data_IF_442976221818
#
_entry.id   IF_442976221818
#
_cell.length_a   1.000
_cell.length_b   1.000
_cell.length_c   1.000
_cell.angle_alpha   90.00
_cell.angle_beta   90.00
_cell.angle_gamma   90.00
#
_symmetry.space_group_name_H-M   'P 1'
#
loop_
_entity.id
_entity.type
_entity.pdbx_description
1 polymer ?
#
# COMPACT_ATOMS: atom_id res chain seq x y z
N UNK A 1 47.92 37.24 26.25
CA UNK A 1 47.46 37.46 25.28
C UNK A 1 47.22 36.23 24.38
N UNK A 2 46.22 35.67 24.22
CA UNK A 2 44.57 36.31 24.04
C UNK A 2 43.71 35.03 23.53
N UNK A 3 42.24 34.55 24.30
CA UNK A 3 41.70 34.63 25.14
C UNK A 3 40.80 33.42 24.66
N UNK A 4 40.14 33.15 25.87
CA UNK A 4 39.15 32.55 26.41
C UNK A 4 37.38 33.12 26.10
N UNK A 5 36.91 32.94 24.77
CA UNK A 5 35.30 33.09 24.57
C UNK A 5 34.37 31.87 25.39
N UNK A 6 33.76 32.35 26.13
CA UNK A 6 32.48 31.92 26.81
C UNK A 6 31.49 32.04 26.27
N UNK A 7 30.46 31.12 26.53
CA UNK A 7 29.29 31.07 25.47
C UNK A 7 28.16 30.39 26.54
N UNK A 8 26.56 31.35 26.70
CA UNK A 8 26.34 31.57 27.86
C UNK A 8 25.40 30.13 28.18
N UNK A 9 25.26 29.76 29.48
CA UNK A 9 24.00 29.22 29.96
C UNK A 9 22.52 30.15 30.02
N UNK A 10 21.46 29.35 29.17
CA UNK A 10 19.90 29.70 29.12
C UNK A 10 19.23 28.89 30.02
N UNK A 11 18.81 29.05 31.03
CA UNK A 11 17.94 28.98 31.77
C UNK A 11 16.61 28.91 31.71
N UNK A 12 15.53 28.33 32.34
CA UNK A 12 14.29 28.72 32.46
C UNK A 12 13.37 28.56 31.05
N UNK A 13 11.79 27.69 30.99
CA UNK A 13 10.99 27.85 32.04
C UNK A 13 9.98 26.58 32.45
N UNK A 14 10.03 26.23 33.22
CA UNK A 14 8.45 24.69 33.51
C UNK A 14 7.40 25.29 32.52
N UNK A 15 6.63 23.80 32.32
CA UNK A 15 4.90 24.09 32.76
C UNK A 15 5.06 22.21 33.20
N UNK A 16 4.33 22.28 33.81
CA UNK A 16 3.51 21.16 34.43
C UNK A 16 2.73 20.33 33.33
N UNK A 17 2.05 18.90 34.18
CA UNK A 17 1.39 18.16 33.52
C UNK A 17 0.23 18.26 34.27
N UNK A 18 -1.40 18.03 33.97
CA UNK A 18 -0.97 16.19 34.12
C UNK A 18 -2.60 15.62 32.82
N UNK A 19 -2.33 14.51 33.35
CA UNK A 19 -3.49 13.62 32.29
C UNK A 19 -4.65 14.04 32.55
N UNK A 20 -5.89 13.21 31.55
CA UNK A 20 -7.02 13.25 31.40
C UNK A 20 -7.48 12.41 31.09
N UNK A 21 -8.46 10.70 31.31
CA UNK A 21 -8.79 9.59 30.74
C UNK A 21 -10.22 10.11 30.69
N UNK A 22 -10.76 9.86 29.79
CA UNK A 22 -12.85 9.07 29.75
C UNK A 22 -13.50 9.94 28.73
N UNK A 23 -14.18 8.96 28.30
CA UNK A 23 -15.62 8.64 27.97
C UNK A 23 -16.91 9.77 27.58
N UNK A 24 -17.21 9.50 26.80
CA UNK A 24 -19.11 9.63 25.97
C UNK A 24 -18.96 9.51 24.27
N UNK A 25 -19.48 8.57 23.86
CA UNK A 25 -20.71 8.02 23.55
C UNK A 25 -21.98 8.87 23.03
N UNK A 26 -21.78 9.11 21.83
CA UNK A 26 -23.12 9.81 21.38
C UNK A 26 -23.49 9.32 19.71
N UNK A 27 -24.43 8.35 19.66
CA UNK A 27 -24.96 8.63 18.35
C UNK A 27 -25.42 9.34 18.11
N UNK A 28 -26.25 9.90 16.60
CA UNK A 28 -27.17 10.55 16.15
C UNK A 28 -27.56 9.30 14.99
N UNK A 29 -29.40 9.55 15.88
CA UNK A 29 -30.43 8.57 15.09
C UNK A 29 -30.83 9.08 14.60
N UNK A 30 -31.41 8.87 13.65
CA UNK A 30 -32.22 9.28 12.25
C UNK A 30 -33.62 10.09 12.99
N UNK A 31 -33.59 11.04 12.07
CA UNK A 31 -35.41 11.23 11.47
C UNK A 31 -35.33 12.15 10.18
N UNK A 32 -36.25 11.06 9.59
CA UNK A 32 -36.70 11.24 7.95
C UNK A 32 -37.65 12.13 8.03
N UNK A 33 -37.62 12.92 6.86
CA UNK A 33 -38.86 13.21 5.96
C UNK A 33 -39.23 12.98 4.56
N UNK A 34 -39.77 12.12 4.54
CA UNK A 34 -40.16 11.77 2.84
C UNK A 34 -41.19 12.51 2.79
N UNK A 35 -41.17 12.98 1.78
CA UNK A 35 -42.55 13.29 0.87
C UNK A 35 -42.84 11.80 -0.31
N UNK A 36 -44.21 11.50 0.22
CA UNK A 36 -44.81 11.22 -0.62
C UNK A 36 -45.85 11.88 -1.28
N UNK A 37 -46.24 11.46 -2.76
CA UNK A 37 -47.53 12.03 -3.55
C UNK A 37 -48.25 10.78 -3.82
N UNK A 38 -49.32 10.27 -3.29
CA UNK A 38 -50.55 9.66 -4.06
C UNK A 38 -50.23 8.71 -5.06
N UNK A 39 -50.87 7.56 -4.46
CA UNK A 39 -51.35 6.07 -4.93
C UNK A 39 -51.75 6.27 -5.99
N UNK A 40 -51.26 5.40 -7.15
CA UNK A 40 -51.97 5.01 -8.24
C UNK A 40 -52.19 3.14 -8.01
N UNK A 41 -53.07 2.90 -8.27
CA UNK A 41 -53.69 1.32 -8.05
C UNK A 41 -52.86 0.67 -8.84
N UNK A 42 -52.02 -0.68 -8.60
CA UNK A 42 -51.68 -1.46 -9.61
C UNK A 42 -52.87 -2.89 -10.05
N UNK A 43 -53.16 -2.33 -11.42
CA UNK A 43 -53.57 -3.35 -12.06
C UNK A 43 -52.79 -4.77 -12.21
N UNK A 44 -53.85 -5.91 -11.37
CA UNK A 44 -53.36 -6.91 -11.23
C UNK A 44 -53.19 -7.90 -12.64
N UNK A 45 -52.45 -7.91 -12.61
CA UNK A 45 -51.56 -8.66 -14.26
C UNK A 45 -50.99 -10.05 -13.56
N UNK A 46 -51.58 -11.14 -14.41
CA UNK A 46 -51.51 -12.52 -14.41
C UNK A 46 -50.34 -12.93 -14.06
N UNK A 47 -50.03 -13.98 -13.13
CA UNK A 47 -48.44 -14.58 -12.53
C UNK A 47 -48.44 -15.39 -13.90
N UNK A 48 -48.88 -15.64 -15.00
CA UNK A 48 -48.41 -16.73 -16.27
C UNK A 48 -47.19 -16.12 -17.44
N UNK A 49 -47.20 -14.42 -17.44
CA UNK A 49 -46.39 -14.09 -18.16
C UNK A 49 -45.03 -13.38 -18.13
N UNK A 50 -43.68 -13.77 -17.58
CA UNK A 50 -42.51 -13.50 -16.99
C UNK A 50 -41.95 -14.60 -17.10
N UNK A 51 -41.80 -15.51 -18.23
CA UNK A 51 -40.61 -16.05 -18.32
C UNK A 51 -40.74 -16.37 -19.68
N UNK A 52 -40.05 -15.41 -20.45
CA UNK A 52 -39.58 -15.60 -21.75
C UNK A 52 -39.10 -14.43 -22.62
N UNK A 53 -37.92 -14.13 -22.21
CA UNK A 53 -37.12 -12.69 -22.49
C UNK A 53 -35.74 -12.53 -22.08
N UNK A 54 -35.13 -13.09 -21.39
CA UNK A 54 -33.71 -12.48 -21.10
C UNK A 54 -32.58 -13.90 -21.18
N UNK A 55 -32.30 -14.78 -22.05
CA UNK A 55 -31.27 -15.33 -21.99
C UNK A 55 -30.04 -14.71 -22.66
N UNK A 56 -30.22 -13.95 -23.47
CA UNK A 56 -29.65 -13.38 -24.14
C UNK A 56 -28.06 -12.54 -23.88
N UNK A 57 -28.03 -11.19 -22.96
CA UNK A 57 -27.50 -10.47 -22.32
C UNK A 57 -26.90 -10.94 -21.17
N UNK A 58 -27.00 -12.32 -20.91
CA UNK A 58 -25.59 -12.65 -19.45
C UNK A 58 -24.93 -13.92 -20.33
N UNK A 59 -24.92 -14.28 -21.86
CA UNK A 59 -23.92 -14.89 -22.76
C UNK A 59 -23.17 -13.93 -23.51
N UNK A 60 -23.12 -12.84 -23.60
CA UNK A 60 -22.98 -11.62 -23.99
C UNK A 60 -21.47 -11.19 -23.34
N UNK A 61 -21.82 -11.21 -21.47
CA UNK A 61 -21.05 -10.87 -20.88
C UNK A 61 -19.77 -12.06 -20.42
N UNK A 62 -19.73 -12.91 -21.32
CA UNK A 62 -18.78 -13.90 -21.12
C UNK A 62 -17.83 -13.73 -21.47
N UNK A 63 -17.73 -13.24 -22.99
CA UNK A 63 -16.07 -13.01 -23.31
C UNK A 63 -15.81 -11.97 -23.64
N UNK A 64 -16.03 -11.12 -22.32
CA UNK A 64 -14.82 -9.81 -22.17
C UNK A 64 -13.86 -10.47 -22.15
N UNK A 65 -12.85 -10.29 -23.13
CA UNK A 65 -11.67 -11.25 -22.96
C UNK A 65 -11.16 -9.69 -21.56
N UNK A 66 -10.17 -10.47 -20.84
CA UNK A 66 -9.35 -9.39 -19.71
C UNK A 66 -8.46 -8.31 -20.71
N UNK A 67 -8.90 -7.17 -19.90
CA UNK A 67 -8.02 -6.39 -20.61
C UNK A 67 -6.85 -6.40 -20.27
N UNK A 68 -6.11 -6.51 -21.41
CA UNK A 68 -4.58 -6.91 -21.07
C UNK A 68 -4.23 -5.33 -21.09
N UNK A 69 -4.36 -5.43 -19.47
CA UNK A 69 -3.70 -4.27 -18.64
C UNK A 69 -2.02 -3.99 -19.28
N UNK A 70 -1.80 -3.12 -20.13
CA UNK A 70 -0.32 -3.28 -20.49
C UNK A 70 0.45 -2.27 -19.23
N UNK A 71 1.61 -2.89 -18.78
CA UNK A 71 2.30 -2.28 -17.72
C UNK A 71 2.39 -0.78 -17.98
N UNK A 72 2.88 0.17 -17.22
CA UNK A 72 3.54 1.44 -17.83
C UNK A 72 5.12 0.67 -18.27
N UNK A 73 5.77 1.46 -19.03
CA UNK A 73 6.81 0.70 -19.61
C UNK A 73 7.95 0.95 -18.31
N UNK A 74 7.95 1.72 -17.83
CA UNK A 74 8.68 2.32 -16.65
C UNK A 74 8.63 1.20 -15.17
N UNK A 75 7.42 0.61 -15.64
CA UNK A 75 7.07 -0.81 -14.62
C UNK A 75 8.34 -1.74 -14.24
N UNK A 76 8.88 -2.16 -14.96
CA UNK A 76 9.91 -3.27 -14.72
C UNK A 76 11.18 -2.35 -14.45
N UNK A 77 11.60 -1.29 -14.89
CA UNK A 77 12.99 -0.55 -14.13
C UNK A 77 12.87 -0.19 -12.85
N UNK A 78 11.22 0.25 -12.39
CA UNK A 78 10.98 1.19 -11.18
C UNK A 78 10.75 -0.25 -9.97
N UNK A 79 10.55 -1.08 -10.75
CA UNK A 79 10.20 -2.18 -9.85
C UNK A 79 11.52 -3.13 -9.47
N UNK A 80 12.28 -3.08 -10.17
CA UNK A 80 13.74 -3.87 -10.21
C UNK A 80 14.11 -3.24 -9.13
N UNK A 81 14.15 -1.56 -9.52
CA UNK A 81 15.02 -0.36 -8.42
C UNK A 81 14.85 -0.81 -6.44
N UNK A 82 13.37 -1.01 -6.82
CA UNK A 82 12.70 -1.25 -5.29
C UNK A 82 13.59 -2.67 -4.86
N UNK A 83 13.14 -4.13 -5.95
CA UNK A 83 13.96 -4.94 -5.07
C UNK A 83 15.35 -4.77 -5.23
N UNK A 84 16.00 -4.28 -5.36
CA UNK A 84 17.42 -3.90 -5.52
C UNK A 84 17.60 -3.11 -4.17
N UNK A 85 16.85 -2.45 -3.78
CA UNK A 85 16.90 -1.20 -2.45
C UNK A 85 16.41 -2.15 -0.99
N UNK A 86 15.52 -2.79 -1.53
CA UNK A 86 14.95 -3.36 -0.51
C UNK A 86 15.60 -4.75 -0.08
N UNK A 87 16.26 -5.29 -1.27
CA UNK A 87 17.39 -6.64 -0.76
C UNK A 87 18.10 -5.83 0.32
N UNK A 88 19.15 -4.82 -0.10
CA UNK A 88 20.41 -4.30 0.12
C UNK A 88 20.29 -4.11 1.80
N UNK A 89 19.17 -3.58 2.13
CA UNK A 89 18.79 -3.51 3.23
C UNK A 89 18.18 -4.62 3.92
N UNK A 90 17.44 -5.59 3.55
CA UNK A 90 17.28 -6.62 4.27
C UNK A 90 18.62 -7.44 4.56
N UNK A 91 19.57 -7.83 3.51
CA UNK A 91 20.49 -8.56 3.34
C UNK A 91 21.73 -7.76 4.37
N UNK A 92 21.40 -6.52 4.63
CA UNK A 92 22.66 -5.55 5.32
C UNK A 92 23.51 -5.82 4.93
N UNK A 93 23.19 -5.66 3.50
CA UNK A 93 24.42 -4.96 2.56
C UNK A 93 24.93 -3.26 2.15
N UNK A 94 23.43 -2.34 2.28
CA UNK A 94 23.98 -1.45 2.77
C UNK A 94 22.94 -0.76 3.69
N UNK A 95 23.14 -0.35 4.83
CA UNK A 95 22.47 0.33 5.89
C UNK A 95 22.81 1.48 6.16
N UNK A 96 23.23 2.18 5.18
CA UNK A 96 23.15 3.70 5.52
C UNK A 96 22.29 4.71 5.20
N UNK A 97 22.10 5.48 5.99
CA UNK A 97 21.04 6.36 5.99
C UNK A 97 20.60 7.22 4.62
N UNK A 98 21.85 7.03 4.19
CA UNK A 98 21.14 7.51 2.08
C UNK A 98 20.43 6.29 1.45
N UNK A 99 20.98 5.38 1.49
CA UNK A 99 20.01 3.77 0.97
C UNK A 99 19.05 4.53 1.34
N UNK A 100 18.99 4.00 3.36
CA UNK A 100 17.40 3.75 3.67
C UNK A 100 16.60 5.42 3.29
N UNK A 101 17.06 6.44 2.94
CA UNK A 101 16.34 7.46 2.51
C UNK A 101 15.71 7.35 1.30
N UNK A 102 16.83 7.31 -0.06
CA UNK A 102 16.51 6.80 -0.74
C UNK A 102 15.41 5.71 -1.51
N UNK A 103 15.99 4.48 -0.98
CA UNK A 103 14.60 4.04 -0.91
C UNK A 103 13.26 4.80 -0.64
N UNK A 104 13.00 5.06 1.01
CA UNK A 104 12.08 5.39 1.39
C UNK A 104 11.63 6.75 0.09
N UNK A 105 12.33 7.51 -0.49
CA UNK A 105 11.65 8.15 -1.77
C UNK A 105 11.09 7.34 -2.73
N UNK A 106 12.29 6.56 -2.92
CA UNK A 106 11.82 5.97 -4.58
C UNK A 106 10.17 4.74 -4.29
N UNK A 107 10.32 4.18 -3.06
CA UNK A 107 8.93 3.58 -2.96
C UNK A 107 8.10 3.96 -2.80
N UNK A 108 8.05 5.57 -2.63
CA UNK A 108 6.57 6.27 -2.17
C UNK A 108 6.32 6.88 -3.61
N UNK A 109 7.58 6.71 -4.55
CA UNK A 109 7.34 7.13 -6.12
C UNK A 109 5.98 5.94 -6.68
N UNK A 110 6.88 4.83 -6.35
CA UNK A 110 6.91 3.46 -6.87
C UNK A 110 5.38 2.98 -6.35
N UNK A 111 5.12 3.11 -5.01
CA UNK A 111 3.84 3.13 -4.53
C UNK A 111 2.46 3.51 -5.02
N UNK A 112 2.75 5.12 -5.59
CA UNK A 112 1.64 6.00 -5.66
C UNK A 112 1.43 5.69 -7.30
N UNK A 113 2.52 5.43 -8.48
CA UNK A 113 2.47 5.44 -9.69
C UNK A 113 1.73 3.99 -9.89
N UNK A 114 1.92 2.86 -9.00
CA UNK A 114 1.47 0.96 -8.99
C UNK A 114 1.04 0.46 -8.25
N UNK A 115 -0.37 0.99 -7.12
CA UNK A 115 -0.64 0.93 -5.98
C UNK A 115 -1.95 0.05 -6.40
N UNK A 116 -2.72 0.59 -7.58
CA UNK A 116 -3.99 0.16 -8.25
C UNK A 116 -3.28 -0.94 -9.43
N UNK A 117 -2.77 -1.07 -9.58
CA UNK A 117 -1.92 -2.05 -10.65
C UNK A 117 -2.07 -3.58 -10.46
N UNK A 118 -2.18 -4.28 -9.30
CA UNK A 118 -2.47 -5.39 -8.48
C UNK A 118 -3.11 -6.40 -9.30
N UNK A 119 -4.54 -5.75 -9.53
CA UNK A 119 -5.60 -6.41 -10.59
C UNK A 119 -5.47 -5.93 -11.85
N UNK A 120 -4.92 -5.12 -12.48
CA UNK A 120 -4.47 -4.95 -14.00
C UNK A 120 -3.09 -5.63 -14.30
N UNK A 121 -2.78 -7.01 -14.65
CA UNK A 121 -2.08 -7.96 -15.43
C UNK A 121 -0.74 -7.64 -15.00
N UNK A 122 -0.64 -7.37 -14.04
CA UNK A 122 0.91 -6.71 -13.46
C UNK A 122 1.53 -8.18 -12.37
N UNK A 123 0.95 -9.13 -12.51
CA UNK A 123 0.98 -10.28 -11.64
C UNK A 123 1.54 -9.93 -10.29
N UNK A 124 2.03 -11.37 -9.81
CA UNK A 124 2.53 -11.67 -8.40
C UNK A 124 4.14 -10.71 -8.65
N UNK A 125 4.73 -10.46 -9.40
CA UNK A 125 5.65 -9.57 -9.58
C UNK A 125 5.67 -8.02 -8.83
N UNK A 126 4.31 -7.57 -8.89
CA UNK A 126 3.94 -6.48 -7.94
C UNK A 126 3.60 -7.00 -6.55
N UNK A 127 2.66 -7.74 -6.37
CA UNK A 127 2.45 -8.54 -4.73
C UNK A 127 3.35 -8.83 -4.10
N UNK A 128 3.97 -9.80 -4.42
CA UNK A 128 5.87 -10.19 -3.74
C UNK A 128 6.90 -8.79 -3.55
N UNK A 129 6.49 -7.75 -4.69
CA UNK A 129 7.59 -6.92 -3.58
C UNK A 129 7.10 -5.83 -3.17
N UNK A 130 5.17 -5.55 -2.91
CA UNK A 130 4.85 -4.96 -2.49
C UNK A 130 4.64 -5.36 -1.04
N UNK A 131 4.52 -6.71 -1.03
CA UNK A 131 4.28 -6.97 0.44
C UNK A 131 5.63 -6.77 1.54
N UNK A 132 7.09 -7.34 0.67
CA UNK A 132 8.21 -7.56 1.11
C UNK A 132 8.56 -6.10 1.26
N UNK A 133 8.52 -5.03 0.46
CA UNK A 133 8.77 -3.34 0.58
C UNK A 133 8.05 -2.69 1.67
N UNK A 134 6.86 -2.97 2.32
CA UNK A 134 5.59 -2.57 2.93
C UNK A 134 6.41 -3.03 4.92
N UNK A 135 6.69 -4.44 4.34
CA UNK A 135 6.79 -5.33 5.61
C UNK A 135 8.24 -4.55 6.41
N UNK A 136 9.25 -4.26 5.16
CA UNK A 136 10.24 -3.89 5.53
C UNK A 136 10.37 -2.17 5.96
N UNK A 137 9.77 -1.37 5.79
CA UNK A 137 9.35 -0.11 5.91
C UNK A 137 8.58 0.11 7.06
N UNK A 138 7.41 -0.97 7.91
CA UNK A 138 7.32 -0.88 8.93
C UNK A 138 8.34 -1.00 10.04
N UNK A 139 9.33 -1.98 9.70
CA UNK A 139 10.33 -2.12 10.85
C UNK A 139 11.22 -1.25 10.99
N UNK A 140 11.53 -0.74 9.63
CA UNK A 140 12.35 0.70 9.99
C UNK A 140 11.75 1.81 10.56
N UNK A 141 10.86 2.08 10.45
CA UNK A 141 9.64 2.82 11.66
C UNK A 141 9.44 2.81 12.93
N UNK A 142 8.95 1.33 13.09
CA UNK A 142 9.58 0.64 14.76
C UNK A 142 10.60 0.98 15.20
N UNK A 143 12.12 0.42 14.74
CA UNK A 143 13.25 1.05 15.12
C UNK A 143 13.66 2.66 15.14
N UNK A 144 13.14 3.14 14.10
CA UNK A 144 13.04 4.59 14.22
C UNK A 144 12.52 5.14 15.43
N UNK A 145 11.36 4.65 15.76
CA UNK A 145 10.18 4.64 17.15
C UNK A 145 10.79 4.72 18.49
N UNK A 146 11.72 3.29 18.40
CA UNK A 146 12.27 2.93 19.42
C UNK A 146 13.97 4.03 20.04
N UNK A 147 14.02 4.64 18.97
CA UNK A 147 15.43 5.10 18.83
C UNK A 147 16.42 4.67 18.21
N UNK A 148 16.60 3.00 17.75
CA UNK A 148 17.45 1.94 17.29
C UNK A 148 17.35 2.10 16.12
N UNK A 149 19.05 1.75 15.51
CA UNK A 149 19.10 1.57 13.99
C UNK A 149 18.25 0.46 13.61
N UNK A 150 17.53 -0.31 12.72
CA UNK A 150 17.12 -1.15 11.72
C UNK A 150 18.55 -2.16 12.09
N UNK A 151 18.04 -3.36 12.16
CA UNK A 151 18.26 -4.69 12.23
C UNK A 151 18.12 -5.90 11.77
N UNK A 152 18.95 -5.83 10.51
CA UNK A 152 18.25 -7.21 9.48
C UNK A 152 18.50 -8.41 10.46
N UNK A 153 19.10 -8.84 11.27
CA UNK A 153 19.32 -10.32 11.82
C UNK A 153 17.99 -10.31 13.10
N UNK A 154 17.45 -9.12 13.58
CA UNK A 154 16.33 -9.00 14.65
C UNK A 154 15.04 -8.30 14.50
N UNK A 155 14.38 -9.43 13.38
CA UNK A 155 13.35 -8.50 12.51
C UNK A 155 12.04 -9.20 13.10
N UNK A 156 10.83 -8.15 13.01
CA UNK A 156 9.93 -8.80 13.11
C UNK A 156 9.18 -9.97 12.34
N UNK A 157 9.29 -9.65 10.94
CA UNK A 157 8.97 -10.66 9.79
C UNK A 157 10.70 -11.38 9.54
N UNK A 158 10.34 -12.80 9.25
CA UNK A 158 11.00 -13.15 9.10
C UNK A 158 11.97 -13.24 7.21
N UNK A 159 13.19 -12.62 7.54
CA UNK A 159 14.07 -12.01 6.96
C UNK A 159 14.19 -12.93 5.74
N UNK A 160 14.74 -13.93 5.46
CA UNK A 160 14.79 -15.50 4.42
C UNK A 160 13.52 -15.34 3.75
N UNK A 161 12.36 -15.61 4.40
CA UNK A 161 11.38 -15.23 3.37
C UNK A 161 10.77 -13.91 2.56
N UNK A 162 11.23 -12.83 3.46
CA UNK A 162 11.21 -11.21 2.46
C UNK A 162 11.87 -11.47 1.15
N UNK A 163 13.26 -12.01 1.42
CA UNK A 163 14.35 -12.06 0.21
C UNK A 163 14.11 -13.41 -1.15
N UNK A 164 13.06 -14.64 -0.52
CA UNK A 164 12.54 -15.11 -1.22
C UNK A 164 11.49 -14.74 -2.14
N UNK A 165 10.54 -13.96 -1.56
CA UNK A 165 9.38 -13.70 -2.52
C UNK A 165 10.07 -12.28 -3.17
N UNK A 166 11.03 -11.38 -3.13
CA UNK A 166 11.74 -10.52 -3.72
C UNK A 166 11.97 -11.12 -5.28
N UNK A 167 12.74 -12.47 -4.90
CA UNK A 167 13.52 -13.04 -5.76
C UNK A 167 12.06 -13.89 -6.69
N UNK A 168 11.47 -14.73 -6.24
CA UNK A 168 10.14 -15.04 -6.61
C UNK A 168 9.22 -13.83 -7.59
N UNK A 169 9.23 -12.73 -7.11
CA UNK A 169 9.07 -11.04 -7.70
C UNK A 169 9.68 -10.69 -8.81
N UNK A 170 10.86 -10.85 -8.49
CA UNK A 170 11.82 -10.35 -10.07
C UNK A 170 12.09 -11.58 -11.19
N UNK A 171 12.16 -12.74 -11.00
CA UNK A 171 11.59 -13.93 -11.23
C UNK A 171 10.73 -13.73 -12.39
N UNK A 172 9.48 -13.68 -12.03
CA UNK A 172 8.20 -13.21 -13.27
C UNK A 172 8.09 -11.83 -13.63
N UNK A 173 8.83 -10.73 -13.23
CA UNK A 173 9.13 -9.40 -14.00
C UNK A 173 10.39 -9.74 -14.96
N UNK A 174 11.03 -10.21 -14.96
CA UNK A 174 11.98 -11.08 -15.78
C UNK A 174 11.22 -11.97 -16.94
N UNK A 175 10.35 -12.52 -16.76
CA UNK A 175 9.68 -13.47 -17.74
C UNK A 175 8.32 -12.72 -18.27
N UNK A 176 7.96 -12.09 -17.72
CA UNK A 176 6.94 -11.02 -18.06
C UNK A 176 6.82 -9.97 -19.40
N UNK A 177 8.72 -9.56 -18.49
CA UNK A 177 9.86 -8.66 -19.83
C UNK A 177 10.10 -9.02 -20.93
N UNK A 178 10.65 -10.10 -20.66
CA UNK A 178 11.30 -11.15 -21.97
C UNK A 178 9.75 -11.99 -23.06
N UNK A 179 8.59 -11.95 -22.48
CA UNK A 179 7.70 -12.06 -22.82
C UNK A 179 6.70 -10.65 -23.61
N UNK A 180 7.13 -9.53 -23.54
CA UNK A 180 6.87 -8.28 -24.18
C UNK A 180 5.29 -8.28 -23.41
N UNK A 181 4.89 -8.84 -22.53
CA UNK A 181 3.91 -8.27 -21.43
C UNK A 181 4.14 -7.12 -20.87
N UNK A 182 5.28 -6.50 -20.32
CA UNK A 182 5.07 -5.20 -19.68
C UNK A 182 6.14 -4.39 -20.70
#
# INVERSE_FOLDING_TARGET
MAAVCAAPILAAARRASPATRASSAAKPSSAQSAKTPAATTPKTMNRRSALLGAPALLAALSTASPAKAVAPPEYYEDTMEIIRLTTSILDGSDLSEANIADWQKKRDVWYNNYQLHHEKGVGYGYANTFNAQAKLGFQIRVAAEKGEPFDPEHTAYNKDYLIEILQKGKAELDKMHAAGQL
#
